data_IF_497924970542
#
_entry.id   IF_497924970542
#
_cell.length_a   1.000
_cell.length_b   1.000
_cell.length_c   1.000
_cell.angle_alpha   90.00
_cell.angle_beta   90.00
_cell.angle_gamma   90.00
#
_symmetry.space_group_name_H-M   'P 1'
#
loop_
_entity.id
_entity.type
_entity.pdbx_description
1 polymer ?
#
# COMPACT_ATOMS: atom_id res chain seq x y z
N UNK A 1 1.17 -32.94 1.28
CA UNK A 1 0.54 -32.41 2.46
C UNK A 1 1.23 -30.80 3.08
N UNK A 2 0.31 -30.02 2.69
CA UNK A 2 0.97 -28.26 2.84
C UNK A 2 0.45 -28.07 4.14
N UNK A 3 1.85 -27.62 5.09
CA UNK A 3 1.77 -27.24 6.50
C UNK A 3 1.56 -25.81 6.23
N UNK A 4 0.16 -25.28 7.01
CA UNK A 4 0.07 -24.19 7.45
C UNK A 4 1.06 -23.18 8.71
N UNK A 5 2.01 -22.32 7.82
CA UNK A 5 2.91 -22.16 8.73
C UNK A 5 2.41 -20.88 9.51
N UNK A 6 1.65 -19.80 9.02
CA UNK A 6 0.84 -18.44 9.25
C UNK A 6 -0.09 -18.17 8.84
N UNK A 7 -0.98 -17.35 9.57
CA UNK A 7 -2.19 -16.50 9.17
C UNK A 7 -2.10 -15.05 9.25
N UNK A 8 -2.56 -14.01 8.11
CA UNK A 8 -2.33 -12.85 8.98
C UNK A 8 -3.63 -12.06 8.46
N UNK A 9 -3.52 -11.09 9.16
CA UNK A 9 -4.85 -10.41 8.80
C UNK A 9 -5.04 -8.90 9.09
N UNK A 10 -5.87 -8.20 8.09
CA UNK A 10 -5.34 -6.61 8.57
C UNK A 10 -6.81 -6.16 7.63
N UNK A 11 -7.02 -5.08 8.60
CA UNK A 11 -8.79 -4.38 8.27
C UNK A 11 -8.17 -2.86 7.61
N UNK A 12 -8.04 -2.19 7.10
CA UNK A 12 -7.78 -0.80 6.22
C UNK A 12 -9.24 0.04 6.06
N UNK A 13 -9.00 1.08 7.21
CA UNK A 13 -9.66 1.99 7.43
C UNK A 13 -9.77 3.02 6.10
N UNK A 14 -11.02 3.07 5.00
CA UNK A 14 -11.16 3.95 3.48
C UNK A 14 -10.62 5.13 3.82
N UNK A 15 -11.11 6.36 5.20
CA UNK A 15 -10.87 7.81 4.93
C UNK A 15 -9.19 7.81 5.29
N UNK A 16 -8.82 6.81 5.92
CA UNK A 16 -7.23 7.46 6.23
C UNK A 16 -6.18 6.70 4.92
N UNK A 17 -7.05 6.41 3.78
CA UNK A 17 -6.21 6.23 2.71
C UNK A 17 -6.50 7.28 1.99
N UNK A 18 -7.67 7.80 1.94
CA UNK A 18 -8.33 9.08 1.39
C UNK A 18 -7.53 10.30 1.65
N UNK A 19 -7.16 10.17 2.85
CA UNK A 19 -6.33 11.49 4.00
C UNK A 19 -4.80 11.18 3.22
N UNK A 20 -4.37 10.28 3.65
CA UNK A 20 -2.90 9.72 2.92
C UNK A 20 -2.76 10.54 1.35
N UNK A 21 -3.78 9.68 -0.01
CA UNK A 21 -4.07 10.55 -0.64
C UNK A 21 -3.96 12.10 -1.02
N UNK A 22 -4.75 12.69 -0.45
CA UNK A 22 -5.05 14.37 -0.28
C UNK A 22 -4.07 14.68 -0.01
N UNK A 23 -3.33 14.58 1.17
CA UNK A 23 -1.84 15.15 1.52
C UNK A 23 -0.73 15.05 0.78
N UNK A 24 -1.15 14.27 0.39
CA UNK A 24 0.40 14.30 -0.85
C UNK A 24 0.45 14.43 -2.19
N UNK A 25 -0.89 14.20 -2.58
CA UNK A 25 -1.50 14.62 -4.05
C UNK A 25 -1.01 16.06 -3.96
N UNK A 26 -0.80 16.89 -5.07
CA UNK A 26 -0.60 18.08 -5.84
C UNK A 26 -0.93 18.30 -7.43
N UNK A 27 -2.04 18.83 -7.87
CA UNK A 27 -2.11 19.07 -9.30
C UNK A 27 -1.03 19.09 -9.83
N UNK A 28 -0.33 18.33 -11.07
CA UNK A 28 1.07 18.76 -11.93
C UNK A 28 1.84 18.78 -10.90
N UNK A 29 2.25 18.05 -9.80
CA UNK A 29 3.37 17.45 -9.25
C UNK A 29 3.32 16.46 -8.58
N UNK A 30 3.45 15.13 -8.74
CA UNK A 30 3.37 13.49 -8.36
C UNK A 30 4.43 13.52 -7.56
N UNK A 31 5.57 14.31 -7.22
CA UNK A 31 7.05 13.71 -6.84
C UNK A 31 6.77 13.39 -5.33
N UNK A 32 5.84 14.12 -3.88
CA UNK A 32 5.49 13.82 -3.36
C UNK A 32 4.52 12.49 -3.12
N UNK A 33 3.56 11.97 -3.95
CA UNK A 33 2.72 11.34 -4.24
C UNK A 33 3.88 9.95 -4.26
N UNK A 34 4.33 9.95 -5.32
CA UNK A 34 5.40 8.72 -5.71
C UNK A 34 6.18 8.48 -4.37
N UNK A 35 6.42 9.14 -3.54
CA UNK A 35 7.47 9.32 -2.55
C UNK A 35 6.77 8.33 -1.81
N UNK A 36 5.54 8.47 -0.96
CA UNK A 36 4.68 8.12 -0.29
C UNK A 36 4.68 6.71 -0.64
N UNK A 37 3.98 6.43 -2.07
CA UNK A 37 3.41 5.23 -2.39
C UNK A 37 4.65 4.33 -2.55
N UNK A 38 6.02 4.75 -3.06
CA UNK A 38 7.13 3.88 -2.53
C UNK A 38 7.47 3.20 -1.56
N UNK A 39 6.98 3.41 -0.44
CA UNK A 39 6.96 2.81 0.54
C UNK A 39 6.54 1.73 0.92
N UNK A 40 5.69 1.79 0.08
CA UNK A 40 5.03 0.34 0.11
C UNK A 40 4.50 -0.46 -1.24
N UNK A 41 4.45 0.24 -2.00
CA UNK A 41 4.35 -0.09 -3.48
C UNK A 41 5.68 -0.84 -4.76
N UNK A 42 5.66 -1.80 -5.27
CA UNK A 42 6.64 -1.75 -5.56
C UNK A 42 6.36 -0.90 -7.39
N UNK A 43 7.43 -0.89 -8.15
CA UNK A 43 7.18 -0.42 -9.26
C UNK A 43 6.39 -1.06 -10.61
N UNK A 44 5.48 -2.12 -10.36
CA UNK A 44 4.32 -2.80 -10.83
C UNK A 44 2.95 -2.15 -10.59
N UNK A 45 3.29 -2.24 -9.67
CA UNK A 45 1.58 -1.81 -8.56
C UNK A 45 1.92 -0.38 -9.13
N UNK A 46 3.12 0.47 -8.77
CA UNK A 46 3.17 1.67 -8.57
C UNK A 46 2.44 2.43 -10.29
N UNK A 47 3.20 1.98 -11.19
CA UNK A 47 2.41 1.85 -12.93
C UNK A 47 1.17 1.47 -12.58
N UNK A 48 0.64 0.26 -12.03
CA UNK A 48 -0.89 0.70 -12.33
C UNK A 48 -1.83 1.58 -11.14
N UNK A 49 -1.37 2.27 -10.44
CA UNK A 49 -1.67 3.41 -9.23
C UNK A 49 -1.34 4.51 -10.72
N UNK A 50 -0.33 4.82 -11.00
CA UNK A 50 -0.84 6.14 -11.63
C UNK A 50 -1.42 5.79 -12.84
N UNK A 51 -1.72 4.95 -13.97
CA UNK A 51 -2.62 4.60 -14.62
C UNK A 51 -4.33 4.70 -14.01
N UNK A 52 -4.07 4.59 -12.75
CA UNK A 52 -5.89 4.99 -12.25
C UNK A 52 -5.75 5.97 -12.00
N UNK A 53 -4.53 6.80 -11.07
CA UNK A 53 -4.78 8.61 -11.04
C UNK A 53 -5.07 9.12 -12.69
N UNK A 54 -4.68 8.75 -13.47
CA UNK A 54 -4.67 9.56 -14.97
C UNK A 54 -6.15 9.45 -15.82
N UNK A 55 -6.70 8.30 -14.99
CA UNK A 55 -8.27 8.25 -15.31
C UNK A 55 -9.26 9.71 -14.65
N UNK A 56 -9.11 10.11 -13.67
CA UNK A 56 -9.30 11.52 -12.98
C UNK A 56 -8.43 12.26 -11.93
N UNK A 57 -8.49 13.69 -11.89
CA UNK A 57 -7.37 14.58 -11.46
C UNK A 57 -7.79 14.30 -10.13
N UNK A 58 -8.74 13.97 -9.72
CA UNK A 58 -9.19 14.24 -8.49
C UNK A 58 -8.78 12.67 -7.71
N UNK A 59 -8.14 12.32 -6.50
CA UNK A 59 -7.56 11.54 -6.31
C UNK A 59 -8.61 11.16 -4.92
N UNK A 60 -9.39 11.46 -4.53
CA UNK A 60 -10.96 11.70 -3.55
C UNK A 60 -11.93 11.40 -3.75
N UNK A 61 -12.28 11.22 -5.42
CA UNK A 61 -13.51 10.90 -6.13
C UNK A 61 -13.15 9.61 -6.76
N UNK A 62 -11.47 9.20 -6.99
CA UNK A 62 -11.25 8.35 -7.43
C UNK A 62 -11.56 6.66 -7.14
N UNK A 63 -12.44 6.42 -6.88
CA UNK A 63 -12.82 4.79 -5.87
C UNK A 63 -11.85 3.83 -6.01
N UNK A 64 -11.90 3.57 -7.68
CA UNK A 64 -10.93 2.64 -8.01
C UNK A 64 -9.51 2.70 -7.51
N UNK A 65 -9.02 3.74 -7.43
CA UNK A 65 -7.48 4.37 -7.22
C UNK A 65 -7.28 3.66 -5.46
N UNK A 66 -8.56 4.16 -4.81
CA UNK A 66 -8.55 4.34 -3.07
C UNK A 66 -8.97 2.94 -3.10
N UNK A 67 -9.40 1.87 -3.71
CA UNK A 67 -9.61 0.84 -3.36
C UNK A 67 -8.50 -0.28 -3.55
N UNK A 68 -7.59 0.60 -4.84
CA UNK A 68 -6.54 -0.56 -5.55
C UNK A 68 -5.81 -0.07 -4.27
N UNK A 69 -5.39 1.28 -3.96
CA UNK A 69 -4.07 1.52 -2.46
C UNK A 69 -4.28 0.90 -1.27
N UNK A 70 -5.81 0.82 -0.81
CA UNK A 70 -6.25 0.11 0.57
C UNK A 70 -5.74 -1.46 0.61
N UNK A 71 -6.01 -1.67 -0.71
CA UNK A 71 -5.64 -3.60 -0.85
C UNK A 71 -4.20 -3.93 -0.91
N UNK A 72 -3.15 -2.61 -1.93
CA UNK A 72 -2.27 -3.21 -1.42
C UNK A 72 -1.56 -2.74 -0.15
N UNK A 73 -2.11 -1.79 0.72
CA UNK A 73 -1.77 -2.11 1.82
C UNK A 73 -2.52 -3.38 2.91
N UNK A 74 -3.48 -3.42 3.11
CA UNK A 74 -3.83 -4.46 3.66
C UNK A 74 -3.39 -5.96 3.45
N UNK A 75 -3.03 -6.17 2.01
CA UNK A 75 -2.16 -7.56 1.55
C UNK A 75 -1.47 -7.80 2.05
N UNK A 76 0.26 -6.52 1.74
CA UNK A 76 1.13 -6.56 2.53
C UNK A 76 1.26 -6.73 3.93
N UNK A 77 0.15 -5.75 4.98
CA UNK A 77 0.34 -5.70 6.64
C UNK A 77 -0.25 -7.11 6.76
N UNK A 78 -1.22 -8.02 5.89
CA UNK A 78 -1.54 -9.13 6.42
C UNK A 78 0.08 -10.53 5.76
N UNK A 79 -0.04 -10.32 4.60
CA UNK A 79 1.41 -11.06 4.48
C UNK A 79 2.22 -10.95 5.36
N UNK A 80 2.51 -9.26 6.14
CA UNK A 80 4.21 -9.42 6.95
C UNK A 80 3.40 -10.16 7.88
N UNK A 81 2.33 -9.97 8.67
CA UNK A 81 1.65 -10.49 9.88
C UNK A 81 1.84 -12.37 9.65
N UNK A 82 1.55 -12.54 8.92
CA UNK A 82 1.79 -14.32 8.74
C UNK A 82 3.17 -14.36 8.87
N UNK A 83 3.83 -13.72 8.17
CA UNK A 83 5.47 -14.14 8.05
C UNK A 83 6.13 -14.05 9.48
N UNK A 84 5.36 -13.13 10.30
CA UNK A 84 6.21 -12.42 11.75
C UNK A 84 6.45 -13.83 12.52
N UNK A 85 5.67 -14.94 12.28
CA UNK A 85 5.96 -16.03 13.28
C UNK A 85 7.01 -17.23 12.65
N UNK A 86 7.46 -16.89 11.53
CA UNK A 86 8.26 -17.54 11.37
C UNK A 86 9.73 -17.46 10.35
N UNK A 87 9.69 -15.72 9.92
CA UNK A 87 10.99 -15.43 9.52
C UNK A 87 11.35 -14.33 10.59
N UNK A 88 12.36 -14.83 10.55
CA UNK A 88 13.58 -13.46 11.35
C UNK A 88 13.30 -12.39 10.70
N UNK A 89 13.12 -11.27 12.20
CA UNK A 89 12.72 -9.92 11.43
C UNK A 89 13.99 -9.27 10.46
N UNK A 90 15.30 -9.41 10.09
CA UNK A 90 15.93 -9.11 9.24
C UNK A 90 15.57 -9.96 7.98
N UNK A 91 14.85 -10.74 8.23
CA UNK A 91 14.88 -11.12 6.62
C UNK A 91 13.56 -10.87 6.10
N UNK A 92 12.43 -10.27 6.68
CA UNK A 92 11.83 -9.25 6.49
C UNK A 92 11.53 -8.27 5.72
N UNK A 93 10.62 -8.36 4.67
CA UNK A 93 10.86 -7.34 3.52
C UNK A 93 10.95 -5.64 3.96
N UNK A 94 11.82 -4.97 3.14
CA UNK A 94 12.23 -3.46 3.75
C UNK A 94 10.95 -3.02 4.41
N UNK A 95 9.39 -3.33 4.15
CA UNK A 95 8.62 -2.10 4.11
C UNK A 95 8.55 -2.42 5.95
N UNK A 96 9.17 -3.15 6.67
CA UNK A 96 8.77 -3.50 7.87
C UNK A 96 10.04 -2.66 8.96
N UNK A 97 10.74 -1.51 8.05
CA UNK A 97 11.91 -1.02 8.92
C UNK A 97 11.35 0.51 8.78
N UNK A 98 10.02 0.98 8.31
CA UNK A 98 9.45 2.38 7.85
C UNK A 98 8.34 2.35 8.36
N UNK A 99 7.36 1.55 9.21
CA UNK A 99 6.30 1.60 9.73
C UNK A 99 6.68 1.82 11.32
N UNK A 100 7.25 2.90 11.71
CA UNK A 100 7.04 3.38 13.03
C UNK A 100 7.15 5.18 12.95
#
# INVERSE_FOLDING_TARGET
MNNVLGIGTDIVYIPRIVGLLKRHHVTGDYRRLVRVTNKFMTSTEQERFFKLLQKTDSVDSNEQLINYTAGVWATKESLLKALSGYIAPWELPPCTNHIF
#
